data_IF_050924243917
#
_entry.id   IF_050924243917
#
_cell.length_a   1.000
_cell.length_b   1.000
_cell.length_c   1.000
_cell.angle_alpha   90.00
_cell.angle_beta   90.00
_cell.angle_gamma   90.00
#
_symmetry.space_group_name_H-M   'P 1'
#
loop_
_entity.id
_entity.type
_entity.pdbx_description
1 polymer ?
#
# COMPACT_ATOMS: atom_id res chain seq x y z
N UNK A 1 22.75 71.13 36.05
CA UNK A 1 23.25 70.23 36.65
C UNK A 1 23.57 68.90 35.98
N UNK A 2 24.22 67.79 36.52
CA UNK A 2 24.22 66.63 35.09
C UNK A 2 23.26 65.27 35.88
N UNK A 3 23.03 64.27 34.63
CA UNK A 3 23.32 63.18 34.56
C UNK A 3 21.55 62.48 34.63
N UNK A 4 20.94 61.45 34.32
CA UNK A 4 21.43 59.99 33.55
C UNK A 4 20.69 59.93 32.82
N UNK A 5 20.96 58.77 31.50
CA UNK A 5 20.40 57.89 31.07
C UNK A 5 19.22 57.01 31.39
N UNK A 6 18.13 56.28 30.77
CA UNK A 6 17.81 55.41 30.73
C UNK A 6 16.87 54.85 29.69
N UNK A 7 17.26 53.78 28.84
CA UNK A 7 16.83 53.31 27.74
C UNK A 7 15.48 52.20 27.76
N UNK A 8 15.18 51.35 26.81
CA UNK A 8 14.00 50.62 26.65
C UNK A 8 12.51 50.66 26.78
N UNK A 9 11.56 50.04 25.95
CA UNK A 9 11.37 49.56 24.57
C UNK A 9 10.03 49.47 24.36
N UNK A 10 10.04 49.42 22.95
CA UNK A 10 8.20 49.53 22.57
C UNK A 10 8.16 48.28 22.24
N UNK A 11 6.59 47.56 22.55
CA UNK A 11 6.24 46.34 22.25
C UNK A 11 5.14 46.84 21.26
N UNK A 12 5.06 46.40 19.73
CA UNK A 12 3.84 46.94 19.31
C UNK A 12 3.69 45.56 18.63
N UNK A 13 1.98 45.42 18.67
CA UNK A 13 1.22 44.40 18.98
C UNK A 13 0.61 44.12 17.13
N UNK A 14 0.95 43.06 16.28
CA UNK A 14 1.11 42.91 15.12
C UNK A 14 -0.52 41.97 15.23
N UNK A 15 -2.08 42.75 14.33
CA UNK A 15 -2.88 41.89 14.29
C UNK A 15 -2.55 40.81 13.67
N UNK A 16 -2.52 39.28 14.00
CA UNK A 16 -2.86 38.09 12.92
C UNK A 16 -4.48 37.89 12.50
N UNK A 17 -4.16 37.69 11.22
CA UNK A 17 -5.20 37.45 10.41
C UNK A 17 -5.16 36.07 10.27
N UNK A 18 -6.47 35.07 11.22
CA UNK A 18 -6.34 33.73 10.96
C UNK A 18 -6.69 33.33 9.06
N UNK A 19 -5.85 33.09 8.29
CA UNK A 19 -5.90 32.58 7.44
C UNK A 19 -6.60 30.94 7.84
N UNK A 20 -7.99 31.02 7.80
CA UNK A 20 -7.67 28.93 7.62
C UNK A 20 -7.29 28.40 6.40
N UNK A 21 -6.30 28.13 6.74
CA UNK A 21 -5.43 26.97 5.93
C UNK A 21 -6.55 25.71 5.53
N UNK A 22 -7.33 25.39 4.54
CA UNK A 22 -7.76 24.11 4.43
C UNK A 22 -6.35 23.52 4.27
N UNK A 23 -6.32 22.45 5.18
CA UNK A 23 -5.40 21.46 5.44
C UNK A 23 -5.96 20.60 3.96
N UNK A 24 -5.16 19.80 3.19
CA UNK A 24 -5.64 18.98 2.65
C UNK A 24 -4.85 17.40 3.46
N UNK A 25 -5.56 16.24 3.74
CA UNK A 25 -4.96 15.38 4.28
C UNK A 25 -3.21 15.10 3.85
N UNK A 26 -2.89 14.95 4.63
CA UNK A 26 -1.24 14.71 4.69
C UNK A 26 -1.01 13.47 3.57
N UNK A 27 -0.62 13.88 2.37
CA UNK A 27 0.22 13.25 1.84
C UNK A 27 1.50 12.87 2.07
N UNK A 28 1.49 11.36 2.23
CA UNK A 28 3.31 11.40 2.63
C UNK A 28 3.77 11.32 1.74
N UNK A 29 4.94 12.41 1.11
CA UNK A 29 5.98 12.26 0.51
C UNK A 29 6.82 11.17 0.28
N UNK A 30 6.62 10.12 -0.20
CA UNK A 30 7.86 9.43 -0.28
C UNK A 30 8.20 9.75 -1.90
N UNK A 31 9.56 9.36 -1.61
CA UNK A 31 10.54 9.95 -2.89
C UNK A 31 9.60 8.59 -3.96
N UNK A 32 9.10 9.19 -5.18
CA UNK A 32 8.22 8.56 -5.80
C UNK A 32 8.54 7.49 -6.52
N UNK A 33 9.92 7.86 -6.83
CA UNK A 33 10.26 6.27 -7.79
C UNK A 33 10.52 4.93 -6.84
N UNK A 34 9.85 4.79 -5.65
CA UNK A 34 10.19 3.56 -4.64
C UNK A 34 9.24 3.47 -3.23
N UNK A 35 8.08 3.76 -3.04
CA UNK A 35 7.38 3.87 -1.94
C UNK A 35 7.76 2.30 -1.04
N UNK A 36 7.74 2.67 0.28
CA UNK A 36 8.21 1.79 1.19
C UNK A 36 7.83 0.16 0.95
N UNK A 37 6.35 0.12 0.45
CA UNK A 37 5.57 -1.37 0.47
C UNK A 37 5.94 -2.10 -0.97
N UNK A 38 6.13 -1.29 -2.24
CA UNK A 38 6.86 -1.75 -3.57
C UNK A 38 8.42 -2.14 -2.70
N UNK A 39 9.06 -1.57 -2.22
CA UNK A 39 10.61 -1.75 -1.53
C UNK A 39 11.11 -3.24 -0.80
N UNK A 40 9.72 -3.37 0.22
CA UNK A 40 9.09 -4.03 0.85
C UNK A 40 8.82 -5.39 -0.01
N UNK A 41 7.94 -4.82 -0.93
CA UNK A 41 7.82 -6.80 -1.70
C UNK A 41 8.61 -7.13 -2.33
N UNK A 42 9.77 -6.35 -2.86
CA UNK A 42 10.75 -6.92 -3.55
C UNK A 42 12.02 -7.59 -2.60
N UNK A 43 11.94 -7.04 -1.59
CA UNK A 43 12.50 -7.54 -0.21
C UNK A 43 12.18 -8.83 -0.01
N UNK A 44 10.86 -9.60 -0.19
CA UNK A 44 10.34 -10.64 -0.24
C UNK A 44 10.76 -11.63 -0.95
N UNK A 45 11.54 -11.21 -1.99
CA UNK A 45 11.36 -12.18 -3.59
C UNK A 45 11.99 -13.66 -3.18
N UNK A 46 11.10 -14.52 -3.72
CA UNK A 46 11.13 -16.20 -3.78
C UNK A 46 10.83 -16.26 -2.21
N UNK A 47 9.84 -15.56 -1.80
CA UNK A 47 8.82 -16.08 -0.85
C UNK A 47 7.72 -17.22 -1.31
N UNK A 48 7.33 -18.40 -0.62
CA UNK A 48 6.44 -19.30 -1.22
C UNK A 48 5.65 -20.02 0.01
N UNK A 49 4.52 -20.66 -0.16
CA UNK A 49 3.91 -21.55 0.58
C UNK A 49 4.67 -22.61 0.63
N UNK A 50 4.79 -23.36 1.55
CA UNK A 50 5.45 -25.05 1.29
C UNK A 50 4.54 -25.75 1.49
N UNK A 51 5.05 -27.18 0.76
CA UNK A 51 4.73 -27.88 0.57
C UNK A 51 4.11 -29.05 2.06
N UNK A 52 2.69 -28.68 1.98
CA UNK A 52 1.87 -30.41 2.48
C UNK A 52 1.65 -28.99 4.23
N UNK A 53 0.85 -28.07 3.78
CA UNK A 53 -0.02 -27.07 4.73
C UNK A 53 0.66 -26.56 5.71
N UNK A 54 1.91 -26.18 5.10
CA UNK A 54 3.10 -25.73 5.65
C UNK A 54 3.24 -24.12 4.89
N UNK A 55 3.02 -23.11 6.07
CA UNK A 55 2.66 -21.81 5.62
C UNK A 55 4.29 -21.05 6.05
N UNK A 56 5.11 -20.49 5.31
CA UNK A 56 6.42 -19.09 6.37
C UNK A 56 5.37 -18.61 6.59
N UNK A 57 6.52 -17.73 7.74
CA UNK A 57 5.78 -17.03 9.05
C UNK A 57 5.16 -15.88 8.54
N UNK A 58 5.94 -15.04 7.55
CA UNK A 58 5.54 -14.09 6.76
C UNK A 58 4.05 -14.45 6.31
N UNK A 59 4.12 -15.34 5.68
CA UNK A 59 2.32 -15.59 5.06
C UNK A 59 1.11 -15.76 6.21
N UNK A 60 1.95 -16.88 7.14
CA UNK A 60 0.76 -16.83 7.97
C UNK A 60 0.73 -16.11 8.76
N UNK A 61 1.33 -14.75 9.24
CA UNK A 61 1.29 -13.69 9.86
C UNK A 61 0.42 -12.94 9.48
N UNK A 62 0.71 -12.78 7.44
CA UNK A 62 -0.36 -12.23 7.16
C UNK A 62 -2.22 -12.67 7.27
N UNK A 63 -2.33 -13.93 7.59
CA UNK A 63 -3.55 -14.89 7.51
C UNK A 63 -3.96 -14.37 8.97
N UNK A 64 -3.09 -14.12 10.16
CA UNK A 64 -3.33 -14.04 11.29
C UNK A 64 -4.55 -12.10 11.50
N UNK A 65 -3.36 -11.56 10.43
CA UNK A 65 -3.60 -10.11 10.60
C UNK A 65 -5.30 -10.29 10.18
N UNK A 66 -5.46 -10.98 9.32
CA UNK A 66 -6.93 -11.35 8.63
C UNK A 66 -7.81 -12.19 9.27
N UNK A 67 -7.35 -12.03 10.84
CA UNK A 67 -8.56 -13.16 11.36
C UNK A 67 -8.58 -14.35 11.19
N UNK A 68 -7.77 -14.93 10.26
CA UNK A 68 -7.46 -16.30 10.05
C UNK A 68 -6.78 -17.61 10.71
N UNK A 69 -7.88 -18.53 11.29
CA UNK A 69 -6.81 -19.21 11.64
C UNK A 69 -6.30 -20.48 11.13
N UNK A 70 -4.96 -20.95 11.45
CA UNK A 70 -4.72 -22.19 10.73
C UNK A 70 -5.32 -23.25 9.91
N UNK A 71 -6.33 -23.63 10.13
CA UNK A 71 -7.38 -24.80 9.30
C UNK A 71 -7.70 -23.64 8.31
N UNK A 72 -7.79 -22.58 8.32
CA UNK A 72 -8.70 -21.72 7.22
C UNK A 72 -7.79 -21.50 6.20
N UNK A 73 -6.19 -21.27 6.57
CA UNK A 73 -5.59 -21.11 5.41
C UNK A 73 -5.38 -21.68 3.88
N UNK A 74 -6.00 -23.05 3.81
CA UNK A 74 -6.00 -23.68 2.89
C UNK A 74 -7.35 -23.71 2.05
N UNK A 75 -8.12 -22.77 2.21
CA UNK A 75 -9.93 -22.88 1.84
C UNK A 75 -9.58 -21.97 0.30
N UNK A 76 -10.01 -22.79 -0.65
CA UNK A 76 -9.88 -22.90 -1.81
C UNK A 76 -10.54 -21.80 -2.96
N UNK A 77 -10.11 -20.51 -1.91
CA UNK A 77 -10.24 -19.82 -3.01
C UNK A 77 -9.82 -18.34 -2.29
N UNK A 78 -9.14 -18.31 -0.90
CA UNK A 78 -8.59 -17.55 -0.42
C UNK A 78 -6.93 -17.32 -0.83
N UNK A 79 -6.54 -17.19 -2.11
CA UNK A 79 -4.99 -16.68 -2.43
C UNK A 79 -4.71 -15.93 -1.51
N UNK A 80 -3.01 -16.20 -0.59
CA UNK A 80 -2.70 -15.48 0.06
C UNK A 80 -1.95 -14.17 -0.24
N UNK A 81 -2.25 -13.74 -1.60
CA UNK A 81 -1.95 -12.44 -2.16
C UNK A 81 -2.28 -11.47 -1.28
N UNK A 82 -3.79 -11.68 -0.67
CA UNK A 82 -4.17 -10.43 0.10
C UNK A 82 -3.54 -10.03 1.53
N UNK A 83 -3.67 -11.75 1.90
CA UNK A 83 -3.20 -11.56 3.59
C UNK A 83 -1.61 -11.49 3.28
N UNK A 84 -0.72 -11.29 2.57
CA UNK A 84 0.90 -11.09 2.54
C UNK A 84 0.86 -9.49 2.39
N UNK A 85 -0.03 -8.93 1.58
CA UNK A 85 -0.09 -7.32 1.23
C UNK A 85 -0.03 -6.90 2.33
N UNK A 86 -1.17 -7.36 3.08
CA UNK A 86 -1.67 -6.99 4.26
C UNK A 86 -0.67 -6.68 5.27
N UNK A 87 0.29 -8.29 5.44
CA UNK A 87 1.31 -8.24 6.27
C UNK A 87 2.68 -6.92 6.06
N UNK A 88 2.38 -6.86 4.41
CA UNK A 88 3.34 -5.61 4.36
C UNK A 88 2.94 -4.29 4.56
N UNK A 89 1.78 -3.88 4.36
CA UNK A 89 1.32 -2.83 4.74
C UNK A 89 1.68 -2.94 6.39
N UNK A 90 0.66 -3.59 7.01
CA UNK A 90 0.65 -3.59 9.01
C UNK A 90 2.17 -3.76 9.33
N UNK A 91 3.09 -4.41 9.21
CA UNK A 91 4.13 -4.86 10.11
C UNK A 91 5.38 -4.38 9.23
N UNK A 92 5.26 -3.87 8.18
CA UNK A 92 6.98 -4.00 7.38
C UNK A 92 6.56 -1.69 7.04
N UNK A 93 5.45 -1.61 6.76
CA UNK A 93 5.43 0.33 6.67
C UNK A 93 4.59 0.70 7.69
N UNK A 94 4.03 0.20 8.71
CA UNK A 94 3.36 1.45 9.55
C UNK A 94 1.97 1.48 9.19
N UNK A 95 1.16 1.08 7.92
CA UNK A 95 0.53 1.63 7.08
C UNK A 95 -0.90 0.92 7.94
N UNK A 96 -2.63 1.27 7.68
CA UNK A 96 -3.52 0.44 7.59
C UNK A 96 -3.61 -0.59 6.67
N UNK A 97 -3.80 -1.62 6.89
CA UNK A 97 -4.54 -2.62 6.00
C UNK A 97 -5.70 -2.99 5.44
N UNK A 98 -6.52 -4.17 5.18
CA UNK A 98 -7.72 -4.04 4.51
C UNK A 98 -8.28 -5.45 6.33
N UNK A 99 -7.21 -6.01 6.60
CA UNK A 99 -7.85 -7.09 7.00
C UNK A 99 -8.38 -8.08 6.79
N UNK A 100 -8.52 -8.07 5.85
CA UNK A 100 -8.95 -9.27 4.47
C UNK A 100 -8.05 -10.09 3.72
N UNK A 101 -8.72 -11.17 4.01
CA UNK A 101 -7.44 -12.35 2.96
C UNK A 101 -8.30 -12.32 1.84
N UNK A 102 -9.39 -11.44 1.04
CA UNK A 102 -10.50 -11.20 -0.04
C UNK A 102 -9.49 -10.42 -0.94
N UNK A 103 -8.79 -10.51 -2.01
CA UNK A 103 -8.30 -9.79 -2.43
C UNK A 103 -9.21 -8.07 -3.20
N UNK A 104 -10.13 -8.47 -3.15
CA UNK A 104 -11.35 -7.80 -3.57
C UNK A 104 -11.31 -6.52 -2.59
N UNK A 105 -11.01 -6.74 -1.15
CA UNK A 105 -11.30 -6.06 -0.13
C UNK A 105 -10.72 -4.57 -0.64
N UNK A 106 -9.34 -4.72 -1.27
CA UNK A 106 -8.41 -3.76 -1.50
C UNK A 106 -9.43 -2.90 -2.47
N UNK A 107 -10.34 -2.94 -3.60
CA UNK A 107 -11.44 -1.76 -4.25
C UNK A 107 -11.65 -0.64 -3.32
N UNK A 108 -11.71 -0.95 -2.42
CA UNK A 108 -12.11 1.02 -1.42
C UNK A 108 -11.29 1.35 -0.49
N UNK A 109 -9.88 0.70 -0.48
CA UNK A 109 -8.77 0.92 0.31
C UNK A 109 -7.63 2.14 -0.50
N UNK A 110 -7.74 3.25 0.51
CA UNK A 110 -6.86 4.47 0.59
C UNK A 110 -7.55 5.37 -1.09
N UNK A 111 -6.55 6.05 -1.17
CA UNK A 111 -7.02 7.22 -2.20
C UNK A 111 -7.15 6.01 -3.76
N UNK A 112 -7.99 6.20 -4.49
CA UNK A 112 -8.26 5.81 -5.87
C UNK A 112 -6.96 6.62 -6.29
N UNK A 113 -6.39 5.90 -7.48
CA UNK A 113 -5.29 6.56 -8.39
C UNK A 113 -5.17 6.04 -9.64
N UNK A 114 -4.75 6.81 -11.03
CA UNK A 114 -4.35 6.51 -12.07
C UNK A 114 -3.43 5.06 -12.34
N UNK A 115 -2.97 4.36 -12.98
CA UNK A 115 -1.53 3.34 -13.22
C UNK A 115 -0.22 4.31 -12.97
N UNK A 116 -0.14 3.99 -11.73
CA UNK A 116 0.93 5.15 -11.27
C UNK A 116 1.84 3.53 -10.35
N UNK A 117 3.23 3.96 -10.38
CA UNK A 117 4.45 3.00 -10.20
C UNK A 117 4.27 3.30 -8.39
N UNK A 118 4.01 1.65 -7.95
CA UNK A 118 3.69 2.04 -6.31
C UNK A 118 2.24 1.70 -6.19
N UNK A 119 1.32 2.02 -7.11
CA UNK A 119 0.07 2.29 -7.01
C UNK A 119 -0.56 0.36 -6.44
N UNK A 120 -1.57 -0.16 -5.55
CA UNK A 120 -1.74 -1.63 -5.38
C UNK A 120 -2.79 -1.64 -6.73
N UNK A 121 -2.68 -2.42 -7.24
CA UNK A 121 -3.33 -3.08 -8.61
C UNK A 121 -4.58 -4.17 -8.15
N UNK A 122 -5.66 -3.81 -8.48
CA UNK A 122 -6.62 -4.84 -8.34
C UNK A 122 -7.15 -5.36 -9.45
N UNK A 123 -7.04 -6.62 -9.89
CA UNK A 123 -6.81 -7.84 -10.68
C UNK A 123 -7.80 -8.63 -10.91
N UNK A 124 -8.57 -8.86 -11.69
CA UNK A 124 -9.81 -9.88 -12.04
C UNK A 124 -9.59 -10.60 -12.95
N UNK A 125 -9.00 -12.28 -12.62
CA UNK A 125 -8.58 -13.22 -13.38
C UNK A 125 -9.40 -14.11 -13.51
N UNK A 126 -10.42 -14.37 -14.41
CA UNK A 126 -11.36 -15.52 -14.53
C UNK A 126 -12.42 -15.04 -13.18
N UNK A 127 -12.70 -15.92 -12.39
CA UNK A 127 -13.43 -15.68 -11.52
C UNK A 127 -13.00 -14.83 -10.31
N UNK A 128 -11.74 -15.38 -10.01
CA UNK A 128 -10.81 -14.66 -9.06
C UNK A 128 -9.96 -13.38 -9.26
N UNK A 129 -10.47 -12.65 -8.01
CA UNK A 129 -9.12 -11.02 -7.71
C UNK A 129 -7.92 -11.38 -7.08
N UNK A 130 -7.20 -10.76 -7.99
CA UNK A 130 -5.79 -10.59 -7.35
C UNK A 130 -5.33 -9.66 -7.07
N UNK A 131 -4.63 -9.17 -5.97
CA UNK A 131 -3.64 -7.79 -5.71
C UNK A 131 -2.24 -8.22 -5.67
N UNK A 132 -1.85 -7.02 -6.26
CA UNK A 132 -0.26 -7.01 -6.30
C UNK A 132 0.28 -5.36 -7.15
N UNK A 133 1.63 -4.89 -6.73
CA UNK A 133 1.84 -3.68 -6.32
C UNK A 133 2.60 -3.10 -7.80
N UNK A 134 2.38 -2.59 -8.23
CA UNK A 134 2.45 -2.20 -9.62
C UNK A 134 4.00 -1.86 -10.01
N UNK A 135 5.15 -1.73 -10.73
CA UNK A 135 6.29 -1.81 -10.78
C UNK A 135 6.67 -0.64 -11.93
N UNK A 136 6.22 -1.07 -13.00
CA UNK A 136 6.62 -0.64 -14.33
C UNK A 136 5.21 -1.07 -15.47
N UNK A 137 5.38 -0.53 -16.61
CA UNK A 137 4.11 -1.52 -17.51
C UNK A 137 4.77 -0.69 -19.51
N UNK A 138 4.65 -1.58 -20.17
CA UNK A 138 4.98 -1.39 -21.57
C UNK A 138 3.76 -1.37 -22.26
N UNK A 139 3.42 -0.87 -23.79
CA UNK A 139 2.85 -1.01 -24.88
C UNK A 139 3.33 -2.43 -25.21
N UNK A 140 2.40 -2.89 -26.00
CA UNK A 140 2.34 -4.35 -26.87
C UNK A 140 1.12 -4.17 -27.87
N UNK A 141 1.63 -5.10 -28.87
CA UNK A 141 0.24 -5.05 -29.93
C UNK A 141 -1.13 -4.97 -29.84
N UNK A 142 -0.55 -6.20 -28.32
CA UNK A 142 -2.22 -6.56 -27.72
C UNK A 142 -2.80 -6.10 -26.46
N UNK A 143 -2.33 -4.21 -26.52
CA UNK A 143 -2.74 -3.41 -25.23
C UNK A 143 -1.44 -3.45 -24.30
N UNK A 144 -1.71 -2.60 -23.02
CA UNK A 144 -0.42 -2.46 -21.91
C UNK A 144 -0.31 -3.76 -21.20
N UNK A 145 0.69 -3.94 -20.75
CA UNK A 145 1.21 -5.00 -19.53
C UNK A 145 2.16 -4.21 -18.49
N UNK A 146 1.09 -4.97 -17.51
CA UNK A 146 1.97 -4.13 -16.36
C UNK A 146 3.09 -5.35 -15.52
N UNK A 147 3.67 -4.50 -15.22
CA UNK A 147 4.71 -5.51 -14.38
C UNK A 147 4.45 -5.52 -13.12
N UNK A 148 4.14 -6.11 -11.67
CA UNK A 148 3.59 -6.31 -10.63
C UNK A 148 4.83 -7.18 -9.79
N UNK A 149 4.50 -6.51 -8.63
CA UNK A 149 5.36 -7.14 -7.48
C UNK A 149 3.92 -7.90 -6.51
N UNK A 150 3.58 -8.61 -6.36
CA UNK A 150 2.81 -9.67 -5.44
C UNK A 150 3.07 -11.05 -4.57
N UNK A 151 2.44 -11.15 -3.94
CA UNK A 151 2.42 -12.57 -3.14
C UNK A 151 1.72 -13.37 -4.37
N UNK A 152 1.70 -14.53 -3.69
CA UNK A 152 0.65 -16.10 -4.49
C UNK A 152 1.01 -15.76 -5.99
N UNK A 153 1.78 -15.32 -6.88
CA UNK A 153 2.04 -15.22 -8.01
C UNK A 153 2.77 -16.71 -8.83
N UNK A 154 1.90 -17.60 -9.18
CA UNK A 154 2.34 -19.13 -9.25
C UNK A 154 2.83 -19.64 -7.77
N UNK A 155 2.33 -19.69 -6.52
CA UNK A 155 2.80 -19.89 -5.14
C UNK A 155 4.03 -18.93 -5.18
N UNK A 156 4.70 -18.02 -4.93
CA UNK A 156 5.45 -16.79 -4.95
C UNK A 156 5.54 -15.57 -4.80
N UNK A 157 6.50 -15.01 -4.14
CA UNK A 157 6.30 -13.07 -4.15
C UNK A 157 7.60 -13.46 -5.01
N UNK A 158 6.99 -12.81 -6.69
CA UNK A 158 7.96 -12.09 -7.66
C UNK A 158 7.35 -11.32 -8.81
N UNK A 159 7.89 -10.46 -9.56
CA UNK A 159 7.53 -10.08 -10.37
C UNK A 159 6.63 -10.64 -11.63
N UNK A 160 5.50 -10.28 -11.96
CA UNK A 160 4.76 -11.04 -13.08
C UNK A 160 3.73 -9.82 -13.75
N UNK A 161 3.70 -10.35 -14.95
CA UNK A 161 3.14 -9.27 -16.04
C UNK A 161 1.63 -9.80 -15.86
N UNK A 162 0.53 -8.41 -16.02
CA UNK A 162 -1.20 -8.71 -15.87
C UNK A 162 -1.38 -7.79 -16.93
N UNK A 163 -2.16 -8.02 -18.13
CA UNK A 163 -2.82 -7.45 -19.39
C UNK A 163 -3.68 -5.98 -18.68
N UNK A 164 -3.85 -5.40 -18.82
CA UNK A 164 -4.36 -4.05 -18.22
C UNK A 164 -5.82 -3.88 -18.50
N UNK A 165 -6.64 -4.93 -19.60
CA UNK A 165 -7.79 -5.59 -19.77
C UNK A 165 -8.11 -6.37 -18.39
N UNK A 166 -7.17 -6.80 -17.69
CA UNK A 166 -7.56 -7.59 -16.34
C UNK A 166 -7.84 -6.65 -15.03
N UNK A 167 -6.83 -5.21 -15.02
CA UNK A 167 -6.88 -4.39 -13.79
C UNK A 167 -8.32 -3.64 -13.91
N UNK A 168 -8.85 -4.30 -12.68
CA UNK A 168 -9.99 -3.40 -12.54
C UNK A 168 -9.97 -2.12 -11.49
N UNK A 169 -9.40 -2.31 -10.60
CA UNK A 169 -8.76 -0.42 -9.87
C UNK A 169 -7.45 -0.30 -9.57
N UNK A 170 -6.97 1.12 -9.15
CA UNK A 170 -5.97 1.01 -8.75
C UNK A 170 -5.63 1.63 -7.76
N UNK A 171 -5.04 1.55 -6.41
CA UNK A 171 -5.51 2.39 -5.39
C UNK A 171 -3.90 2.75 -4.25
N UNK A 172 -4.07 3.92 -4.06
CA UNK A 172 -2.89 4.35 -3.30
C UNK A 172 -3.23 4.52 -1.51
N UNK A 173 -2.08 3.45 -0.84
CA UNK A 173 -1.73 3.48 0.77
C UNK A 173 -1.92 5.10 1.06
N UNK A 174 -3.02 5.07 1.86
CA UNK A 174 -2.89 6.88 2.91
C UNK A 174 -3.00 6.52 4.30
N UNK A 175 -2.58 7.79 5.16
CA UNK A 175 -2.40 7.77 6.10
C UNK A 175 -3.98 7.87 7.09
N UNK A 176 -4.58 9.08 6.31
CA UNK A 176 -6.42 8.45 6.41
C UNK A 176 -6.70 7.81 5.65
N UNK A 177 -7.57 6.79 6.45
CA UNK A 177 -8.56 6.60 6.05
C UNK A 177 -9.91 6.89 6.19
N UNK A 178 -10.74 7.30 4.64
CA UNK A 178 -12.49 7.63 4.65
C UNK A 178 -13.20 6.47 5.38
N UNK A 179 -13.68 6.38 6.64
CA UNK A 179 -14.45 5.44 7.22
C UNK A 179 -15.75 5.36 6.58
#
# INVERSE_FOLDING_TARGET
>A
MKLHKLFCMMIGILSICLITSCSSPDYVHYKEDSPPWLIEMKNHKGLTELPGKKVQKQIARGFELCGLSEDMWDDNGLGWCSAFLNYILIEKCGLKGTRNAKANSFLTYGARVGLKKGAIGIFKTGSQYHVAVIESWRKTDQGILITCWGGNQTNEVRPTEYPSKDLIDTRWPTTEQVL
#
